data_IF_820996141771
#
_entry.id   IF_820996141771
#
_cell.length_a   1.000
_cell.length_b   1.000
_cell.length_c   1.000
_cell.angle_alpha   90.00
_cell.angle_beta   90.00
_cell.angle_gamma   90.00
#
_symmetry.space_group_name_H-M   'P 1'
#
loop_
_entity.id
_entity.type
_entity.pdbx_description
1 polymer ?
#
# COMPACT_ATOMS: atom_id res chain seq x y z
N UNK A 1 -30.55 33.04 -8.85
CA UNK A 1 -29.12 32.69 -8.21
C UNK A 1 -29.09 31.82 -7.64
N UNK A 2 -28.70 30.05 -8.45
CA UNK A 2 -28.63 29.20 -7.71
C UNK A 2 -27.47 29.10 -6.69
N UNK A 3 -27.26 28.63 -5.84
CA UNK A 3 -26.29 27.72 -5.05
C UNK A 3 -26.89 26.11 -4.30
N UNK A 4 -26.28 25.07 -6.15
CA UNK A 4 -26.70 23.79 -5.79
C UNK A 4 -25.16 23.59 -4.72
N UNK A 5 -25.89 22.37 -3.69
CA UNK A 5 -25.21 20.91 -3.28
C UNK A 5 -23.78 21.47 -2.96
N UNK A 6 -23.49 20.95 -1.90
CA UNK A 6 -21.86 20.21 -1.49
C UNK A 6 -22.61 18.94 -0.94
N UNK A 7 -23.04 17.81 -2.00
CA UNK A 7 -22.88 16.70 -1.31
C UNK A 7 -21.77 16.31 -0.88
N UNK A 8 -21.50 15.42 0.38
CA UNK A 8 -20.81 14.63 1.20
C UNK A 8 -20.42 13.45 0.14
N UNK A 9 -19.23 13.70 -0.68
CA UNK A 9 -19.12 12.49 -1.30
C UNK A 9 -18.38 11.30 -0.11
N UNK A 10 -19.32 10.50 0.44
CA UNK A 10 -18.71 9.36 1.27
C UNK A 10 -17.68 8.22 0.36
N UNK A 11 -16.40 8.43 0.74
CA UNK A 11 -15.95 6.89 0.47
C UNK A 11 -16.27 5.94 0.18
N UNK A 12 -16.05 5.72 -1.86
CA UNK A 12 -16.34 4.75 -2.15
C UNK A 12 -15.03 4.06 -2.12
N UNK A 13 -15.21 3.10 -1.54
CA UNK A 13 -13.81 2.37 -1.63
C UNK A 13 -13.82 1.36 -2.71
N UNK A 14 -12.69 2.35 -3.41
CA UNK A 14 -12.20 1.95 -4.96
C UNK A 14 -11.70 0.25 -4.81
N UNK A 15 -12.38 -0.82 -5.21
CA UNK A 15 -11.77 -2.74 -5.14
C UNK A 15 -10.68 -2.41 -6.21
N UNK A 16 -9.63 -2.86 -6.13
CA UNK A 16 -8.44 -3.60 -7.61
C UNK A 16 -8.47 -4.80 -7.03
N UNK A 17 -9.01 -5.20 -8.66
CA UNK A 17 -8.85 -6.63 -8.22
C UNK A 17 -7.17 -7.01 -9.55
N UNK A 18 -6.48 -7.49 -8.99
CA UNK A 18 -5.22 -7.73 -9.24
C UNK A 18 -5.11 -9.05 -9.43
N UNK A 19 -4.93 -9.61 -10.89
CA UNK A 19 -4.75 -11.04 -11.50
C UNK A 19 -3.20 -11.43 -11.64
N UNK A 20 -2.63 -12.17 -10.79
CA UNK A 20 -1.05 -12.53 -10.49
C UNK A 20 -1.25 -13.75 -11.46
N UNK A 21 -0.25 -14.04 -12.11
CA UNK A 21 0.52 -14.99 -12.76
C UNK A 21 1.29 -15.85 -11.80
N UNK A 22 0.95 -17.32 -12.10
CA UNK A 22 1.80 -18.34 -11.46
C UNK A 22 3.41 -18.19 -10.28
N UNK A 23 4.01 -17.07 -11.53
CA UNK A 23 5.23 -16.82 -10.70
C UNK A 23 5.38 -15.62 -9.60
N UNK A 24 4.41 -14.54 -9.81
CA UNK A 24 4.48 -13.30 -9.18
C UNK A 24 3.31 -13.81 -8.11
N UNK A 25 2.47 -14.96 -7.79
CA UNK A 25 1.99 -15.49 -6.72
C UNK A 25 2.99 -16.41 -5.94
N UNK A 26 3.87 -17.29 -6.62
CA UNK A 26 5.00 -17.39 -6.02
C UNK A 26 6.05 -16.63 -5.10
N UNK A 27 6.27 -15.93 -5.92
CA UNK A 27 7.06 -14.43 -5.42
C UNK A 27 6.27 -14.10 -4.12
N UNK A 28 5.07 -13.57 -4.13
CA UNK A 28 4.73 -12.92 -2.88
C UNK A 28 4.43 -13.95 -1.18
N UNK A 29 3.97 -15.42 -2.15
CA UNK A 29 3.91 -16.57 -1.02
C UNK A 29 5.64 -16.63 -0.39
N UNK A 30 6.30 -16.36 -1.41
CA UNK A 30 7.77 -16.61 -0.82
C UNK A 30 8.15 -14.86 0.30
N UNK A 31 7.51 -13.87 -0.01
CA UNK A 31 7.62 -12.32 0.37
C UNK A 31 6.76 -12.98 1.60
N UNK A 32 5.58 -13.34 1.58
CA UNK A 32 4.84 -13.62 3.16
C UNK A 32 5.78 -14.51 4.15
N UNK A 33 6.30 -15.58 3.87
CA UNK A 33 6.75 -16.80 4.53
C UNK A 33 7.97 -15.84 5.12
N UNK A 34 8.94 -15.01 4.57
CA UNK A 34 10.14 -14.19 4.86
C UNK A 34 9.19 -12.93 5.68
N UNK A 35 8.56 -12.58 5.86
CA UNK A 35 8.45 -11.46 6.82
C UNK A 35 7.67 -12.00 7.63
N UNK A 36 6.83 -13.05 8.11
CA UNK A 36 6.43 -13.95 8.82
C UNK A 36 7.77 -14.34 9.86
N UNK A 37 9.04 -14.80 9.15
CA UNK A 37 10.43 -15.10 9.66
C UNK A 37 11.06 -14.11 10.66
N UNK A 38 10.39 -12.76 9.98
CA UNK A 38 10.97 -11.24 10.64
C UNK A 38 10.28 -10.58 11.81
N UNK A 39 9.11 -10.88 11.77
CA UNK A 39 7.92 -9.88 12.11
C UNK A 39 7.53 -10.93 13.68
N UNK A 40 8.17 -12.24 13.99
CA UNK A 40 7.17 -13.21 14.81
C UNK A 40 6.05 -13.53 14.64
N UNK A 41 5.32 -13.31 13.72
CA UNK A 41 4.29 -12.76 13.77
C UNK A 41 3.12 -13.51 12.53
N UNK A 42 2.29 -13.66 12.30
CA UNK A 42 1.25 -14.13 11.23
C UNK A 42 0.97 -13.61 10.23
N UNK A 43 1.71 -13.40 9.62
CA UNK A 43 1.33 -12.80 8.06
C UNK A 43 0.08 -12.79 7.34
N UNK A 44 -0.25 -12.27 7.08
CA UNK A 44 -1.16 -12.72 5.45
C UNK A 44 -0.55 -12.34 4.22
N UNK A 45 -0.96 -13.33 2.92
CA UNK A 45 -0.28 -12.20 1.77
C UNK A 45 -0.94 -11.25 1.63
N UNK A 46 -2.15 -10.55 1.91
CA UNK A 46 -1.97 -9.25 1.67
C UNK A 46 -1.26 -8.24 2.71
N UNK A 47 -0.86 -8.26 3.66
CA UNK A 47 0.50 -7.96 4.22
C UNK A 47 1.06 -7.81 3.84
N UNK A 48 1.42 -9.31 3.30
CA UNK A 48 3.03 -9.18 2.43
C UNK A 48 3.17 -7.91 1.02
N UNK A 49 1.84 -7.79 0.36
CA UNK A 49 1.47 -7.45 -0.83
C UNK A 49 1.96 -5.89 -0.38
N UNK A 50 0.92 -5.88 0.99
CA UNK A 50 1.39 -3.89 1.68
C UNK A 50 2.52 -3.95 1.89
N UNK A 51 3.60 -4.51 2.57
CA UNK A 51 4.56 -4.45 2.54
C UNK A 51 5.61 -4.31 1.12
N UNK A 52 5.13 -5.15 0.16
CA UNK A 52 5.57 -5.17 -1.08
C UNK A 52 5.75 -3.59 -1.24
N UNK A 53 4.67 -3.15 -1.81
CA UNK A 53 4.32 -1.70 -2.42
C UNK A 53 4.83 -0.94 -1.34
N UNK A 54 4.56 -0.62 0.07
CA UNK A 54 5.42 0.27 0.70
C UNK A 54 7.00 0.57 0.14
N UNK A 55 7.73 -0.68 0.35
CA UNK A 55 8.88 -1.01 -0.41
C UNK A 55 8.98 -0.09 -2.22
N UNK A 56 8.42 -0.22 -3.10
CA UNK A 56 8.18 -0.07 -3.96
C UNK A 56 8.22 1.53 -4.16
N UNK A 57 7.24 1.78 -3.39
CA UNK A 57 6.61 3.73 -2.74
C UNK A 57 8.17 3.84 -2.47
N UNK A 58 8.90 3.77 -1.62
CA UNK A 58 9.96 4.01 -1.30
C UNK A 58 10.95 4.22 -1.85
N UNK A 59 11.23 3.10 -2.44
CA UNK A 59 12.44 3.21 -3.93
C UNK A 59 11.84 4.07 -5.33
N UNK A 60 10.60 4.23 -5.26
CA UNK A 60 10.37 5.37 -6.54
C UNK A 60 10.82 6.46 -6.18
N UNK A 61 10.59 7.03 -4.41
CA UNK A 61 11.23 8.44 -3.42
C UNK A 61 12.58 8.74 -3.43
N UNK A 62 13.32 7.21 -3.04
CA UNK A 62 14.68 7.70 -2.40
C UNK A 62 15.56 7.06 -3.59
N UNK A 63 15.47 6.14 -4.47
CA UNK A 63 16.04 5.79 -5.47
C UNK A 63 16.17 6.23 -6.92
N UNK A 64 14.37 6.59 -6.87
CA UNK A 64 14.29 7.03 -8.68
C UNK A 64 13.80 8.74 -8.09
N UNK A 65 13.92 9.47 -9.65
CA UNK A 65 13.63 10.65 -9.64
C UNK A 65 12.20 10.53 -10.42
N UNK A 66 11.37 11.00 -9.69
CA UNK A 66 9.37 11.01 -10.60
C UNK A 66 9.68 12.76 -10.81
N UNK A 67 10.06 12.68 -11.73
CA UNK A 67 10.32 14.03 -12.92
C UNK A 67 8.88 15.12 -12.19
N UNK A 68 8.09 14.43 -12.43
CA UNK A 68 6.13 14.90 -12.57
C UNK A 68 5.82 14.98 -10.70
N UNK A 69 6.01 16.63 -10.52
CA UNK A 69 6.04 16.74 -9.24
C UNK A 69 4.09 16.39 -8.54
N UNK A 70 3.84 16.26 -9.58
CA UNK A 70 2.16 15.35 -8.81
C UNK A 70 2.07 14.00 -8.22
N UNK A 71 3.01 13.58 -9.24
CA UNK A 71 2.94 11.67 -9.19
C UNK A 71 3.44 11.52 -7.87
N UNK A 72 4.73 12.15 -7.59
CA UNK A 72 5.97 12.66 -6.42
C UNK A 72 4.82 12.91 -5.32
N UNK A 73 4.22 13.78 -5.18
CA UNK A 73 3.16 13.94 -4.12
C UNK A 73 2.33 12.44 -4.09
N UNK A 74 1.75 11.98 -4.94
CA UNK A 74 0.49 11.16 -4.68
C UNK A 74 1.62 9.78 -4.79
N UNK A 75 2.70 9.31 -4.85
CA UNK A 75 3.28 8.54 -4.08
C UNK A 75 3.58 8.49 -3.05
N UNK A 76 3.82 10.12 -2.44
CA UNK A 76 4.59 10.37 -1.20
C UNK A 76 3.44 9.60 -0.18
N UNK A 77 1.86 10.60 -0.73
CA UNK A 77 0.70 10.34 0.01
C UNK A 77 0.61 8.92 0.27
N UNK A 78 0.21 7.76 -0.88
CA UNK A 78 0.39 6.46 -1.07
C UNK A 78 1.01 5.73 0.14
N UNK A 79 2.59 5.88 0.11
CA UNK A 79 3.34 5.35 1.17
C UNK A 79 2.83 5.33 2.42
N UNK A 80 2.73 7.27 2.94
CA UNK A 80 2.19 7.88 4.27
C UNK A 80 0.92 6.84 4.71
N UNK A 81 0.07 6.99 3.96
CA UNK A 81 -1.12 6.37 3.76
C UNK A 81 -1.35 4.82 4.39
N UNK A 82 -0.05 3.52 3.47
CA UNK A 82 0.40 2.56 4.07
C UNK A 82 0.96 2.57 5.27
N UNK A 83 1.87 3.13 5.67
CA UNK A 83 2.27 2.81 7.38
C UNK A 83 1.42 3.34 7.95
N UNK A 84 0.19 4.14 8.21
CA UNK A 84 -0.50 5.31 9.00
C UNK A 84 -1.34 4.12 9.12
N UNK A 85 -2.01 2.78 8.38
CA UNK A 85 -2.66 1.75 8.59
C UNK A 85 -1.86 0.34 9.00
N UNK A 86 -1.04 0.27 9.02
CA UNK A 86 0.11 -1.05 9.51
C UNK A 86 0.39 -0.77 10.96
N UNK A 87 0.81 0.31 11.18
CA UNK A 87 1.20 0.61 12.46
C UNK A 87 -0.05 0.22 13.65
N UNK A 88 -1.52 0.44 13.39
CA UNK A 88 -2.67 -0.55 14.06
C UNK A 88 -2.50 -1.70 14.37
N UNK A 89 -2.47 -2.82 13.46
CA UNK A 89 -2.27 -4.01 13.21
C UNK A 89 -1.36 -4.82 13.64
N UNK A 90 -0.03 -4.65 14.03
CA UNK A 90 0.75 -5.12 14.80
C UNK A 90 1.55 -4.85 16.40
N UNK A 91 0.84 -4.03 17.00
CA UNK A 91 1.36 -3.39 17.95
C UNK A 91 0.34 -2.64 18.75
N UNK A 92 -0.12 -3.77 19.71
CA UNK A 92 -0.95 -3.33 20.88
C UNK A 92 0.66 -4.47 21.57
N UNK A 93 0.82 -3.81 22.38
CA UNK A 93 1.92 -3.38 23.78
C UNK A 93 1.37 -4.08 24.70
#
# INVERSE_FOLDING_TARGET
MDVPGRGGAGKDRTELRVQLTAQERTGLTALAAGLRGVAESDLSEEDALVAALELALTRLIDDFEVPDPVAREEVQRARDDLRAHWIRGAATL
#
